data_IF_649138888148
#
_entry.id   IF_649138888148
#
_cell.length_a   1.000
_cell.length_b   1.000
_cell.length_c   1.000
_cell.angle_alpha   90.00
_cell.angle_beta   90.00
_cell.angle_gamma   90.00
#
_symmetry.space_group_name_H-M   'P 1'
#
loop_
_entity.id
_entity.type
_entity.pdbx_description
1 polymer ?
#
# COMPACT_ATOMS: atom_id res chain seq x y z
N UNK A 1 -18.20 -45.55 -20.88
CA UNK A 1 -18.90 -45.86 -20.28
C UNK A 1 -19.24 -45.80 -18.59
N UNK A 2 -19.05 -44.55 -18.59
CA UNK A 2 -19.26 -44.54 -16.92
C UNK A 2 -20.62 -43.62 -16.46
N UNK A 3 -21.62 -44.58 -16.16
CA UNK A 3 -22.97 -44.08 -15.20
C UNK A 3 -22.47 -44.43 -14.32
N UNK A 4 -23.18 -43.09 -13.33
CA UNK A 4 -23.32 -43.50 -11.72
C UNK A 4 -23.48 -41.72 -11.39
N UNK A 5 -24.31 -41.32 -11.58
CA UNK A 5 -25.74 -41.98 -10.78
C UNK A 5 -25.10 -41.45 -9.28
N UNK A 6 -25.44 -40.17 -8.60
CA UNK A 6 -25.45 -39.66 -7.42
C UNK A 6 -27.02 -38.42 -7.41
N UNK A 7 -27.95 -38.44 -7.30
CA UNK A 7 -29.13 -37.85 -6.50
C UNK A 7 -28.74 -37.06 -5.47
N UNK A 8 -28.77 -35.83 -5.12
CA UNK A 8 -28.59 -35.06 -4.24
C UNK A 8 -29.88 -34.22 -4.27
N UNK A 9 -30.83 -34.28 -3.43
CA UNK A 9 -32.14 -34.06 -2.87
C UNK A 9 -31.91 -32.95 -2.59
N UNK A 10 -32.67 -31.86 -2.39
CA UNK A 10 -33.60 -31.06 -1.64
C UNK A 10 -33.64 -31.21 -0.71
N UNK A 11 -33.36 -29.70 0.18
CA UNK A 11 -34.40 -29.44 1.34
C UNK A 11 -33.44 -27.99 2.16
N UNK A 12 -34.46 -27.51 2.10
CA UNK A 12 -34.59 -26.20 3.20
C UNK A 12 -33.47 -25.11 3.75
N UNK A 13 -34.52 -24.10 3.35
CA UNK A 13 -34.24 -22.58 3.61
C UNK A 13 -34.13 -22.67 5.04
N UNK A 14 -33.21 -21.34 5.19
CA UNK A 14 -32.80 -20.28 6.34
C UNK A 14 -32.30 -19.38 6.23
N UNK A 15 -33.39 -18.45 6.11
CA UNK A 15 -32.74 -16.83 5.94
C UNK A 15 -33.11 -16.49 7.81
N UNK A 16 -31.58 -16.30 8.23
CA UNK A 16 -31.67 -15.23 9.30
C UNK A 16 -30.66 -14.50 9.38
N UNK A 17 -31.61 -13.45 8.89
CA UNK A 17 -30.86 -11.78 9.05
C UNK A 17 -30.29 -11.44 10.06
N UNK A 18 -29.04 -11.39 10.78
CA UNK A 18 -27.99 -11.09 11.13
C UNK A 18 -27.88 -9.69 11.04
N UNK A 19 -28.65 -8.47 11.70
CA UNK A 19 -28.75 -7.18 11.57
C UNK A 19 -27.05 -7.15 12.50
N UNK A 20 -26.37 -7.24 11.98
CA UNK A 20 -25.06 -6.15 12.48
C UNK A 20 -25.44 -4.76 13.25
N UNK A 21 -25.80 -4.02 14.29
CA UNK A 21 -25.41 -2.78 14.49
C UNK A 21 -24.41 -2.26 14.47
N UNK A 22 -23.83 -2.46 13.54
CA UNK A 22 -21.97 -1.79 13.65
C UNK A 22 -22.68 -0.08 15.06
N UNK A 23 -22.17 -0.34 15.77
CA UNK A 23 -21.65 0.52 16.80
C UNK A 23 -20.95 1.13 16.70
N UNK A 24 -20.67 2.28 16.19
CA UNK A 24 -19.55 2.77 15.51
C UNK A 24 -19.06 3.78 16.61
N UNK A 25 -18.44 2.83 17.43
CA UNK A 25 -16.63 3.58 18.40
C UNK A 25 -15.94 4.44 16.89
N UNK A 26 -16.44 5.61 16.88
CA UNK A 26 -15.41 7.04 16.91
C UNK A 26 -14.09 6.51 18.10
N UNK A 27 -13.60 6.05 17.63
CA UNK A 27 -11.93 5.48 17.47
C UNK A 27 -11.06 7.22 17.41
N UNK A 28 -11.44 8.13 18.37
CA UNK A 28 -10.35 9.01 18.38
C UNK A 28 -9.03 8.57 18.47
N UNK A 29 -8.65 8.25 17.39
CA UNK A 29 -7.29 8.25 17.14
C UNK A 29 -6.20 9.13 17.49
N UNK A 30 -6.59 9.85 18.82
CA UNK A 30 -5.11 10.31 19.49
C UNK A 30 -4.02 9.75 19.66
N UNK A 31 -3.46 9.53 18.43
CA UNK A 31 -2.52 8.53 18.08
C UNK A 31 -1.67 9.74 17.03
N UNK A 32 -0.94 10.38 16.99
CA UNK A 32 -0.32 11.38 15.86
C UNK A 32 1.18 10.34 15.59
N UNK A 33 0.75 9.46 15.65
CA UNK A 33 2.51 8.49 15.32
C UNK A 33 2.49 9.26 13.49
N UNK A 34 3.53 10.23 13.73
CA UNK A 34 4.25 10.80 12.76
C UNK A 34 4.44 10.00 11.75
N UNK A 35 3.50 10.33 10.63
CA UNK A 35 3.45 9.07 9.70
C UNK A 35 4.57 9.41 8.73
N UNK A 36 5.91 8.83 8.95
CA UNK A 36 7.35 9.16 8.37
C UNK A 36 6.39 9.38 7.13
N UNK A 37 7.27 10.79 6.41
CA UNK A 37 7.37 10.91 5.32
C UNK A 37 7.50 9.63 3.97
N UNK A 38 6.73 9.30 3.10
CA UNK A 38 7.12 7.97 2.57
C UNK A 38 7.67 8.90 1.27
N UNK A 39 9.08 8.27 0.82
CA UNK A 39 9.50 8.80 -0.60
C UNK A 39 10.49 7.75 -1.43
N UNK A 40 10.68 8.25 -2.79
CA UNK A 40 11.04 7.60 -3.68
C UNK A 40 12.76 7.39 -4.25
N UNK A 41 13.23 6.42 -4.34
CA UNK A 41 14.63 6.30 -5.28
C UNK A 41 14.52 5.49 -6.29
N UNK A 42 15.24 6.08 -7.24
CA UNK A 42 15.46 5.65 -8.16
C UNK A 42 16.57 4.33 -7.99
N UNK A 43 16.19 3.32 -8.43
CA UNK A 43 17.91 2.48 -8.04
C UNK A 43 18.80 2.09 -8.62
N UNK A 44 19.44 3.26 -9.26
CA UNK A 44 20.45 2.67 -10.36
C UNK A 44 21.77 2.69 -9.79
N UNK A 45 21.93 2.70 -8.50
CA UNK A 45 23.39 2.57 -7.74
C UNK A 45 23.86 3.56 -7.91
N UNK A 46 23.76 5.06 -8.52
CA UNK A 46 24.31 6.12 -8.40
C UNK A 46 23.72 7.70 -8.13
N UNK A 47 22.37 7.22 -8.08
CA UNK A 47 21.46 8.24 -6.99
C UNK A 47 22.01 8.97 -6.08
N UNK A 48 21.69 10.16 -6.02
CA UNK A 48 22.89 10.94 -4.47
C UNK A 48 20.96 11.54 -3.55
N UNK A 49 20.47 11.57 -4.97
CA UNK A 49 18.45 12.16 -4.07
C UNK A 49 17.68 11.13 -4.06
N UNK A 50 16.80 11.43 -3.22
CA UNK A 50 15.12 11.17 -2.87
C UNK A 50 14.30 12.12 -3.27
N UNK A 51 12.64 11.53 -3.92
CA UNK A 51 11.86 12.12 -4.56
C UNK A 51 10.59 11.86 -3.09
N UNK A 52 9.74 13.18 -3.65
CA UNK A 52 8.59 13.51 -2.33
C UNK A 52 7.68 12.25 -3.30
N UNK A 53 7.88 12.49 -4.53
CA UNK A 53 6.76 11.38 -5.50
C UNK A 53 6.94 11.18 -6.59
N UNK A 54 6.79 10.28 -7.73
CA UNK A 54 6.57 9.44 -8.40
C UNK A 54 6.22 10.21 -10.02
N UNK A 55 5.86 11.31 -9.14
CA UNK A 55 5.31 12.09 -10.38
C UNK A 55 6.72 13.16 -10.97
N UNK A 56 7.62 13.14 -10.08
CA UNK A 56 9.08 13.83 -10.58
C UNK A 56 9.56 13.57 -11.95
N UNK A 57 9.99 14.84 -13.36
CA UNK A 57 10.64 14.45 -13.85
C UNK A 57 11.52 12.97 -14.22
N UNK A 58 12.44 13.23 -13.00
CA UNK A 58 13.28 12.13 -12.83
C UNK A 58 12.93 10.73 -12.69
N UNK A 59 11.78 10.24 -11.68
CA UNK A 59 11.11 8.71 -11.30
C UNK A 59 10.94 8.97 -12.58
N UNK A 60 9.70 10.10 -13.35
CA UNK A 60 9.41 9.34 -14.84
C UNK A 60 10.48 8.41 -15.75
N UNK A 61 11.45 9.02 -15.73
CA UNK A 61 12.89 8.77 -15.75
C UNK A 61 13.41 7.52 -15.83
N UNK A 62 13.06 6.68 -15.31
CA UNK A 62 13.50 6.02 -13.86
C UNK A 62 13.60 4.50 -14.64
N UNK A 63 14.20 3.88 -15.31
CA UNK A 63 14.63 2.59 -15.74
C UNK A 63 14.73 1.52 -15.27
N UNK A 64 15.15 1.75 -13.53
CA UNK A 64 15.45 0.86 -12.93
C UNK A 64 14.07 0.42 -11.82
N UNK A 65 14.43 -0.19 -11.10
CA UNK A 65 13.70 -0.56 -9.70
C UNK A 65 13.34 0.91 -8.84
N UNK A 66 12.39 1.03 -8.50
CA UNK A 66 12.00 2.25 -7.53
C UNK A 66 11.60 1.97 -5.98
N UNK A 67 13.14 2.00 -5.14
CA UNK A 67 12.80 2.15 -3.52
C UNK A 67 12.37 2.84 -3.05
N UNK A 68 10.85 2.64 -2.49
CA UNK A 68 9.55 3.13 -1.78
C UNK A 68 10.69 2.90 -0.33
N UNK A 69 10.86 4.12 0.40
CA UNK A 69 11.48 4.42 2.27
C UNK A 69 11.12 5.97 2.80
N UNK A 70 11.41 5.86 3.91
CA UNK A 70 10.84 7.32 4.72
C UNK A 70 12.82 7.96 4.03
N UNK A 71 11.95 9.28 4.58
CA UNK A 71 12.69 10.35 4.78
C UNK A 71 14.08 10.30 5.47
N UNK A 72 13.97 10.14 6.28
CA UNK A 72 14.88 9.78 7.92
C UNK A 72 15.96 8.32 7.30
N UNK A 73 15.10 7.30 6.86
CA UNK A 73 15.76 6.25 6.26
C UNK A 73 16.43 6.83 4.61
N UNK A 74 16.45 7.30 3.72
CA UNK A 74 16.88 8.26 2.87
C UNK A 74 18.18 8.89 3.00
N UNK A 75 17.84 10.46 3.93
CA UNK A 75 19.11 11.22 4.50
C UNK A 75 19.98 10.28 5.78
N UNK A 76 19.53 9.16 6.10
CA UNK A 76 20.60 8.20 7.19
C UNK A 76 21.61 7.53 6.06
N UNK A 77 20.96 7.03 5.13
CA UNK A 77 21.78 6.95 3.33
C UNK A 77 22.70 7.90 2.93
N UNK A 78 22.65 9.33 3.48
CA UNK A 78 23.57 9.72 2.63
C UNK A 78 23.17 10.43 1.43
N UNK A 79 21.79 10.28 1.25
CA UNK A 79 21.31 11.05 0.15
C UNK A 79 19.76 12.44 0.60
N UNK A 80 20.22 13.43 -0.37
CA UNK A 80 19.11 14.32 -0.25
C UNK A 80 18.11 14.42 -0.88
N UNK A 81 17.23 15.63 -0.65
CA UNK A 81 16.61 15.89 -1.47
C UNK A 81 16.32 16.21 -2.14
N UNK A 82 15.41 15.67 -3.55
CA UNK A 82 15.80 16.63 -4.97
C UNK A 82 15.48 17.73 -5.18
N UNK A 83 15.97 18.99 -5.47
CA UNK A 83 15.16 19.99 -5.65
C UNK A 83 14.42 20.46 -6.11
N UNK A 84 13.97 20.12 -7.23
CA UNK A 84 12.75 19.76 -7.98
C UNK A 84 11.29 19.67 -7.29
N UNK A 85 11.06 18.60 -7.18
CA UNK A 85 9.84 17.82 -6.02
C UNK A 85 9.36 18.06 -4.57
N UNK A 86 10.85 18.69 -3.51
CA UNK A 86 11.15 19.18 -2.17
C UNK A 86 11.07 20.66 -2.40
#
# INVERSE_FOLDING_TARGET
>A
MKKLLLFCSLLLAGSTGATSVATATYATASGIEARAATVYICNNGKTAVYHSGMDCSAMKRCTHETVTTTEAKAQGAGKRRCMKCF
#
